data_IF_569363535872
#
_entry.id   IF_569363535872
#
_cell.length_a   1.000
_cell.length_b   1.000
_cell.length_c   1.000
_cell.angle_alpha   90.00
_cell.angle_beta   90.00
_cell.angle_gamma   90.00
#
_symmetry.space_group_name_H-M   'P 1'
#
loop_
_entity.id
_entity.type
_entity.pdbx_description
1 polymer ?
#
# COMPACT_ATOMS: atom_id res chain seq x y z
N UNK A 1 15.77 -9.19 -0.89
CA UNK A 1 14.28 -8.88 -0.60
C UNK A 1 14.84 -7.15 -0.92
N UNK A 2 15.06 -7.21 -2.46
CA UNK A 2 14.88 -5.64 -2.85
C UNK A 2 13.85 -5.58 -3.98
N UNK A 3 13.23 -4.44 -3.75
CA UNK A 3 12.96 -3.54 -5.13
C UNK A 3 12.55 -4.29 -6.60
N UNK A 4 11.20 -4.42 -6.65
CA UNK A 4 10.71 -3.23 -7.73
C UNK A 4 11.33 -4.01 -8.89
N UNK A 5 10.42 -3.36 -10.06
CA UNK A 5 11.16 -3.16 -11.67
C UNK A 5 11.05 -4.37 -12.19
N UNK A 6 10.84 -4.51 -13.70
CA UNK A 6 10.03 -3.86 -14.29
C UNK A 6 10.20 -4.57 -15.86
N UNK A 7 9.26 -3.60 -16.51
CA UNK A 7 9.64 -3.18 -18.32
C UNK A 7 9.67 -4.44 -18.89
N UNK A 8 9.06 -3.94 -19.83
CA UNK A 8 9.11 -3.74 -20.96
C UNK A 8 10.07 -4.69 -22.12
N UNK A 9 9.24 -5.64 -22.93
CA UNK A 9 9.90 -4.81 -23.97
C UNK A 9 9.30 -5.08 -25.53
N UNK A 10 8.56 -4.28 -26.17
CA UNK A 10 8.20 -4.49 -27.41
C UNK A 10 9.26 -5.38 -28.45
N UNK A 11 8.53 -5.76 -29.23
CA UNK A 11 8.29 -5.09 -30.37
C UNK A 11 7.05 -5.44 -31.97
N UNK A 12 7.34 -4.83 -32.52
CA UNK A 12 6.31 -4.85 -33.90
C UNK A 12 6.16 -6.20 -34.60
N UNK A 13 5.30 -6.06 -34.85
CA UNK A 13 4.57 -7.07 -36.15
C UNK A 13 3.11 -6.98 -36.29
N UNK A 14 2.49 -6.21 -37.61
CA UNK A 14 1.23 -6.90 -37.91
C UNK A 14 1.95 -8.29 -38.47
N UNK A 15 0.58 -9.17 -38.28
CA UNK A 15 0.49 -9.57 -39.92
C UNK A 15 -1.47 -9.96 -39.50
N UNK A 16 -2.01 -9.87 -40.60
CA UNK A 16 -2.71 -11.00 -41.67
C UNK A 16 -3.81 -11.04 -41.00
N UNK A 17 -4.67 -10.44 -40.92
CA UNK A 17 -6.66 -11.24 -41.51
C UNK A 17 -6.18 -12.83 -42.11
N UNK A 18 -6.39 -13.86 -41.89
CA UNK A 18 -6.68 -14.93 -42.92
C UNK A 18 -8.12 -15.06 -43.21
N UNK A 19 -8.29 -14.71 -44.68
CA UNK A 19 -9.62 -14.76 -45.22
C UNK A 19 -9.36 -16.34 -46.01
N UNK A 20 -10.86 -16.74 -45.40
CA UNK A 20 -11.28 -17.83 -46.17
C UNK A 20 -10.58 -19.65 -45.88
N UNK A 21 -11.61 -20.13 -45.51
CA UNK A 21 -11.55 -21.41 -46.26
C UNK A 21 -12.99 -22.16 -45.88
N UNK A 22 -13.38 -22.17 -46.60
CA UNK A 22 -15.02 -23.28 -47.07
C UNK A 22 -14.72 -24.71 -47.07
N UNK A 23 -14.73 -25.88 -46.37
CA UNK A 23 -14.63 -27.31 -46.56
C UNK A 23 -15.45 -27.71 -46.21
N UNK A 24 -16.11 -28.57 -46.66
CA UNK A 24 -17.46 -29.36 -46.39
C UNK A 24 -16.67 -30.69 -45.23
N UNK A 25 -17.92 -31.01 -45.02
CA UNK A 25 -17.99 -32.58 -43.95
C UNK A 25 -19.58 -32.49 -43.30
N UNK A 26 -20.12 -33.46 -43.48
CA UNK A 26 -21.58 -33.87 -43.44
C UNK A 26 -21.42 -34.76 -42.48
N UNK A 27 -22.84 -34.95 -41.44
CA UNK A 27 -23.15 -35.75 -40.37
C UNK A 27 -22.67 -36.09 -38.90
N UNK A 28 -23.72 -35.89 -38.24
CA UNK A 28 -23.56 -36.92 -36.79
C UNK A 28 -25.40 -36.33 -36.70
N UNK A 29 -26.06 -37.27 -36.66
CA UNK A 29 -27.61 -37.19 -36.39
C UNK A 29 -27.62 -38.36 -35.58
N UNK A 30 -28.07 -38.11 -33.72
CA UNK A 30 -29.00 -38.82 -33.57
C UNK A 30 -29.35 -37.75 -32.15
N UNK A 31 -30.23 -38.55 -31.69
CA UNK A 31 -30.72 -38.55 -30.55
C UNK A 31 -31.25 -37.45 -29.32
N UNK A 32 -32.75 -37.12 -29.56
CA UNK A 32 -33.48 -37.36 -28.06
C UNK A 32 -33.71 -35.83 -27.32
N UNK A 33 -34.38 -35.25 -27.05
CA UNK A 33 -35.39 -34.14 -26.46
C UNK A 33 -35.12 -33.01 -27.17
N UNK A 34 -37.02 -32.76 -26.94
CA UNK A 34 -37.36 -31.44 -27.47
C UNK A 34 -36.40 -30.18 -26.99
N UNK A 35 -35.41 -29.30 -28.23
CA UNK A 35 -34.63 -28.64 -27.92
C UNK A 35 -35.07 -27.59 -27.53
N UNK A 36 -35.08 -26.89 -26.93
CA UNK A 36 -34.81 -25.69 -25.57
C UNK A 36 -35.11 -24.71 -26.72
N UNK A 37 -35.83 -24.06 -27.21
CA UNK A 37 -36.01 -23.28 -28.35
C UNK A 37 -35.12 -21.96 -28.14
N UNK A 38 -34.41 -21.63 -29.43
CA UNK A 38 -33.33 -20.49 -28.56
C UNK A 38 -33.52 -19.47 -28.39
N UNK A 39 -34.88 -19.23 -27.73
CA UNK A 39 -35.11 -18.10 -26.95
C UNK A 39 -35.25 -18.60 -25.50
N UNK A 40 -35.39 -20.05 -25.75
CA UNK A 40 -34.88 -20.51 -23.90
C UNK A 40 -34.01 -21.13 -23.61
N UNK A 41 -32.97 -21.11 -24.46
CA UNK A 41 -31.83 -21.06 -24.16
C UNK A 41 -30.94 -19.69 -23.72
N UNK A 42 -31.76 -18.35 -24.30
CA UNK A 42 -31.22 -17.33 -23.88
C UNK A 42 -31.79 -16.93 -22.37
N UNK A 43 -32.92 -17.49 -22.50
CA UNK A 43 -33.92 -16.86 -21.13
C UNK A 43 -33.12 -17.76 -19.47
N UNK A 44 -32.61 -19.22 -20.07
CA UNK A 44 -31.80 -19.92 -19.20
C UNK A 44 -30.28 -19.07 -18.92
N UNK A 45 -29.63 -18.54 -19.85
CA UNK A 45 -28.52 -17.84 -19.78
C UNK A 45 -28.55 -16.63 -19.04
N UNK A 46 -29.74 -15.41 -19.16
CA UNK A 46 -30.09 -14.87 -18.38
C UNK A 46 -30.98 -14.92 -16.98
N UNK A 47 -30.96 -15.98 -16.80
CA UNK A 47 -32.11 -16.36 -15.99
C UNK A 47 -31.23 -15.67 -14.31
N UNK A 48 -30.27 -15.77 -14.32
CA UNK A 48 -30.44 -14.82 -12.70
C UNK A 48 -30.20 -13.16 -12.48
N UNK A 49 -30.09 -12.62 -13.98
CA UNK A 49 -30.17 -11.30 -14.38
C UNK A 49 -31.32 -10.71 -13.75
N UNK A 50 -32.22 -11.95 -14.93
CA UNK A 50 -33.80 -11.45 -14.81
C UNK A 50 -34.80 -11.94 -13.17
N UNK A 51 -33.83 -13.00 -12.39
CA UNK A 51 -34.18 -13.68 -11.09
C UNK A 51 -33.70 -12.66 -10.24
N UNK A 52 -32.59 -11.85 -10.22
CA UNK A 52 -31.96 -10.95 -9.97
C UNK A 52 -32.55 -9.40 -9.93
N UNK A 53 -33.21 -8.76 -11.29
CA UNK A 53 -34.18 -7.90 -11.72
C UNK A 53 -35.32 -8.19 -10.69
N UNK A 54 -35.83 -8.98 -10.75
CA UNK A 54 -37.30 -9.49 -10.02
C UNK A 54 -37.33 -9.76 -8.58
N UNK A 55 -36.46 -10.39 -8.21
CA UNK A 55 -36.35 -10.01 -6.67
C UNK A 55 -35.72 -8.88 -5.99
N UNK A 56 -35.24 -7.50 -6.94
CA UNK A 56 -34.92 -6.59 -6.91
C UNK A 56 -36.03 -5.61 -6.71
N UNK A 57 -37.42 -5.68 -7.93
CA UNK A 57 -38.55 -5.12 -7.92
C UNK A 57 -39.84 -6.17 -7.79
N UNK A 58 -39.74 -7.26 -7.37
CA UNK A 58 -41.49 -8.34 -6.57
C UNK A 58 -41.00 -9.08 -6.03
N UNK A 59 -39.58 -9.57 -5.82
CA UNK A 59 -39.12 -10.33 -4.47
C UNK A 59 -39.94 -9.64 -3.29
N UNK A 60 -39.96 -8.21 -2.93
CA UNK A 60 -40.35 -7.54 -1.60
C UNK A 60 -41.46 -7.46 -1.58
N UNK A 61 -42.49 -7.44 -2.99
CA UNK A 61 -43.67 -7.36 -2.44
C UNK A 61 -44.57 -8.66 -2.65
N UNK A 62 -44.08 -9.67 -2.73
CA UNK A 62 -44.03 -11.50 -2.46
C UNK A 62 -44.08 -11.34 -1.07
N UNK A 63 -42.78 -11.49 -0.57
CA UNK A 63 -42.43 -11.35 0.72
C UNK A 63 -43.54 -10.70 1.59
N UNK A 64 -43.62 -9.34 1.20
CA UNK A 64 -44.76 -8.09 2.10
C UNK A 64 -45.77 -8.60 2.04
N UNK A 65 -46.59 -9.44 0.91
CA UNK A 65 -47.70 -10.31 0.54
C UNK A 65 -48.17 -11.16 1.70
N UNK A 66 -47.03 -12.42 2.07
CA UNK A 66 -46.87 -13.04 3.28
C UNK A 66 -47.06 -12.95 4.16
N UNK A 67 -46.55 -11.97 4.64
CA UNK A 67 -46.18 -11.65 6.29
C UNK A 67 -46.68 -10.46 6.72
N UNK A 68 -47.56 -9.70 5.74
CA UNK A 68 -47.89 -8.80 6.59
C UNK A 68 -49.95 -8.92 6.93
N UNK A 69 -50.17 -9.32 6.61
CA UNK A 69 -51.79 -9.80 6.89
C UNK A 69 -52.49 -8.75 6.64
N UNK A 70 -52.14 -7.72 5.94
CA UNK A 70 -52.67 -6.46 5.78
C UNK A 70 -53.89 -6.83 4.60
N UNK A 71 -55.11 -5.98 4.30
CA UNK A 71 -55.95 -6.10 3.87
C UNK A 71 -55.46 -5.57 2.07
N UNK A 72 -55.43 -6.80 0.60
CA UNK A 72 -54.89 -6.63 -0.65
C UNK A 72 -55.08 -5.10 -0.92
N UNK A 73 -55.93 -4.43 -0.86
CA UNK A 73 -55.96 -2.99 -1.30
C UNK A 73 -55.41 -2.23 -0.68
N UNK A 74 -55.00 -2.47 0.61
CA UNK A 74 -53.96 -1.48 1.32
C UNK A 74 -52.44 -2.06 0.83
N UNK A 75 -52.12 -2.96 1.16
CA UNK A 75 -50.47 -3.21 0.82
C UNK A 75 -50.61 -3.13 -1.03
N UNK A 76 -51.18 -2.97 -1.72
CA UNK A 76 -50.89 -2.60 -3.32
C UNK A 76 -50.87 -1.27 -3.26
N UNK A 77 -51.68 -0.23 -2.54
CA UNK A 77 -51.49 1.05 -2.39
C UNK A 77 -49.98 1.36 -1.78
N UNK A 78 -49.68 0.84 -0.90
CA UNK A 78 -48.38 1.11 0.03
C UNK A 78 -47.13 0.45 -1.01
N UNK A 79 -47.01 -0.45 -1.83
CA UNK A 79 -46.36 -0.38 -2.75
C UNK A 79 -46.78 0.69 -4.12
N UNK A 80 -47.69 0.98 -4.34
CA UNK A 80 -47.85 2.18 -5.31
C UNK A 80 -46.92 3.00 -4.54
N UNK A 81 -47.17 3.38 -4.08
CA UNK A 81 -45.98 4.36 -3.14
C UNK A 81 -45.11 4.47 -2.78
N UNK A 82 -43.92 3.05 -2.92
CA UNK A 82 -42.85 3.26 -3.02
C UNK A 82 -42.11 2.88 -3.94
N UNK A 83 -42.33 2.36 -5.03
CA UNK A 83 -41.73 1.84 -6.34
C UNK A 83 -42.80 1.97 -7.61
N UNK A 84 -43.83 2.62 -7.57
CA UNK A 84 -44.61 3.35 -9.13
C UNK A 84 -43.74 3.99 -9.42
N UNK A 85 -43.31 3.93 -10.39
CA UNK A 85 -42.77 4.77 -11.18
C UNK A 85 -42.66 6.31 -11.69
N UNK A 86 -44.59 6.08 -12.09
CA UNK A 86 -45.64 7.27 -12.00
C UNK A 86 -45.38 8.22 -10.87
N UNK A 87 -45.68 9.62 -11.09
CA UNK A 87 -45.77 10.75 -9.52
C UNK A 87 -46.74 10.69 -9.58
N UNK A 88 -47.75 11.23 -10.58
CA UNK A 88 -49.22 11.41 -10.66
C UNK A 88 -49.92 9.83 -9.55
N UNK A 89 -49.99 8.89 -10.17
CA UNK A 89 -49.89 7.52 -9.81
C UNK A 89 -49.47 7.09 -8.13
N UNK A 90 -48.21 7.21 -7.52
CA UNK A 90 -47.59 7.60 -6.22
C UNK A 90 -48.62 9.08 -5.63
N UNK A 91 -48.95 9.85 -5.92
CA UNK A 91 -49.57 10.86 -5.33
C UNK A 91 -51.01 10.66 -5.23
N UNK A 92 -51.90 9.89 -6.06
CA UNK A 92 -53.28 9.22 -5.82
C UNK A 92 -53.05 8.22 -4.88
N UNK A 93 -52.22 7.63 -4.44
CA UNK A 93 -52.03 6.17 -3.93
C UNK A 93 -51.75 6.88 -1.88
N UNK A 94 -51.10 8.23 -2.31
CA UNK A 94 -50.77 8.88 -0.69
C UNK A 94 -52.33 9.84 -0.76
N UNK A 95 -52.68 10.01 -1.49
CA UNK A 95 -54.45 10.73 -1.21
C UNK A 95 -55.55 9.83 -0.76
N UNK A 96 -55.31 8.73 -0.88
CA UNK A 96 -56.39 7.58 -0.28
C UNK A 96 -55.96 7.45 0.51
N UNK A 97 -54.69 7.64 1.67
CA UNK A 97 -54.38 7.58 2.70
C UNK A 97 -54.43 8.55 3.72
N UNK A 98 -55.35 9.82 3.40
CA UNK A 98 -55.85 11.05 3.98
C UNK A 98 -56.49 10.57 5.29
N UNK A 99 -55.28 11.07 6.58
CA UNK A 99 -56.12 10.80 8.01
C UNK A 99 -55.27 9.33 8.33
N UNK A 100 -54.40 8.45 7.72
CA UNK A 100 -53.98 7.29 8.39
C UNK A 100 -52.87 7.49 8.99
N UNK A 101 -52.49 7.08 10.08
CA UNK A 101 -51.19 7.52 11.38
C UNK A 101 -51.06 6.12 11.31
N UNK A 102 -50.90 4.89 10.67
CA UNK A 102 -50.70 4.05 10.54
C UNK A 102 -48.91 3.73 10.46
N UNK A 103 -48.09 2.88 11.04
CA UNK A 103 -46.80 2.34 11.09
C UNK A 103 -46.15 1.97 10.05
N UNK A 104 -47.23 1.40 9.05
CA UNK A 104 -46.73 1.44 7.62
C UNK A 104 -46.95 1.89 7.12
N UNK A 105 -47.82 3.36 6.69
CA UNK A 105 -47.78 4.22 6.41
C UNK A 105 -46.81 5.19 6.38
N UNK A 106 -46.02 5.46 7.67
CA UNK A 106 -45.03 6.30 7.71
C UNK A 106 -43.79 5.18 7.54
N UNK A 107 -43.67 4.42 7.45
CA UNK A 107 -42.85 3.30 6.60
C UNK A 107 -42.58 3.57 5.43
N UNK A 108 -43.64 3.64 4.73
CA UNK A 108 -43.19 3.61 3.04
C UNK A 108 -43.39 5.23 2.74
N UNK A 109 -43.65 6.09 3.59
CA UNK A 109 -43.60 7.52 3.23
C UNK A 109 -41.70 8.03 3.58
N UNK A 110 -41.20 7.21 4.87
CA UNK A 110 -40.18 7.93 5.62
C UNK A 110 -39.07 8.11 4.34
N UNK A 111 -38.77 6.79 3.62
CA UNK A 111 -37.45 7.10 2.73
C UNK A 111 -38.31 7.70 1.40
N UNK A 112 -39.33 8.22 0.93
CA UNK A 112 -39.74 9.61 0.10
C UNK A 112 -39.10 10.88 0.64
N UNK A 113 -39.23 11.31 2.16
CA UNK A 113 -38.83 12.36 2.37
C UNK A 113 -37.24 12.74 2.89
N UNK A 114 -36.44 11.36 2.70
CA UNK A 114 -35.13 11.26 2.24
C UNK A 114 -34.13 12.70 1.97
N UNK A 115 -33.93 13.38 2.66
CA UNK A 115 -33.06 14.52 1.83
C UNK A 115 -32.12 14.08 1.15
N UNK A 116 -31.87 13.88 0.06
CA UNK A 116 -30.55 13.77 -0.85
C UNK A 116 -29.96 14.38 -1.69
N UNK A 117 -28.60 14.70 -1.36
CA UNK A 117 -27.65 15.85 -2.05
C UNK A 117 -27.54 15.29 -3.42
N UNK A 118 -27.54 16.42 -4.94
CA UNK A 118 -27.13 16.06 -5.73
C UNK A 118 -26.70 17.36 -6.30
N UNK A 119 -25.94 17.49 -7.26
CA UNK A 119 -25.25 18.40 -8.10
C UNK A 119 -25.53 18.55 -9.18
N UNK A 120 -25.91 20.04 -9.63
CA UNK A 120 -26.76 20.60 -10.95
C UNK A 120 -25.66 21.61 -11.29
N UNK A 121 -25.39 21.30 -13.05
CA UNK A 121 -25.05 22.27 -13.69
C UNK A 121 -25.86 23.78 -13.47
N UNK A 122 -25.05 25.02 -12.55
CA UNK A 122 -26.03 25.86 -12.84
C UNK A 122 -27.14 26.27 -11.57
N UNK A 123 -28.40 26.66 -12.56
CA UNK A 123 -29.34 26.92 -11.86
C UNK A 123 -29.71 25.54 -11.65
N UNK A 124 -30.76 25.29 -10.08
CA UNK A 124 -31.51 24.21 -9.73
C UNK A 124 -32.50 23.96 -10.68
N UNK A 125 -33.03 23.04 -11.38
CA UNK A 125 -33.76 22.72 -11.79
C UNK A 125 -35.17 22.95 -11.66
N UNK A 126 -36.13 23.72 -12.27
CA UNK A 126 -37.14 23.87 -11.91
C UNK A 126 -38.39 22.74 -11.65
N UNK A 127 -38.82 22.59 -10.45
CA UNK A 127 -39.92 22.07 -10.03
C UNK A 127 -39.26 20.77 -8.84
N UNK A 128 -38.02 21.13 -8.55
CA UNK A 128 -37.29 20.17 -7.22
C UNK A 128 -38.02 20.69 -5.77
N UNK A 129 -38.22 20.59 -4.92
CA UNK A 129 -37.89 20.70 -3.98
C UNK A 129 -37.09 20.96 -3.09
N UNK A 130 -36.05 22.03 -2.76
CA UNK A 130 -34.56 22.47 -2.41
C UNK A 130 -34.81 22.64 -0.97
N UNK A 131 -34.58 21.91 0.13
CA UNK A 131 -34.19 22.42 1.37
C UNK A 131 -33.30 23.05 1.85
N UNK A 132 -32.17 22.93 1.61
CA UNK A 132 -30.95 24.30 1.23
C UNK A 132 -30.23 23.53 0.83
N UNK A 133 -29.25 25.14 -0.50
CA UNK A 133 -28.02 25.44 -0.95
C UNK A 133 -27.05 25.41 -0.51
N UNK A 134 -26.18 24.16 -0.50
CA UNK A 134 -24.78 24.07 0.20
C UNK A 134 -23.55 24.37 -0.65
N UNK A 135 -22.40 25.46 -0.47
CA UNK A 135 -21.77 26.17 -0.53
C UNK A 135 -20.34 24.70 -0.63
N UNK A 136 -19.59 24.90 -0.70
CA UNK A 136 -18.74 24.05 -0.93
C UNK A 136 -17.47 24.89 0.01
N UNK A 137 -17.03 23.79 0.87
CA UNK A 137 -15.62 24.52 1.47
C UNK A 137 -16.65 24.88 2.97
N UNK A 138 -17.90 24.78 3.22
CA UNK A 138 -18.51 25.12 4.78
C UNK A 138 -18.12 23.87 5.33
N UNK A 139 -18.24 24.05 6.84
CA UNK A 139 -18.86 22.33 7.42
C UNK A 139 -19.49 21.74 7.01
N UNK A 140 -21.08 21.92 6.39
CA UNK A 140 -21.86 21.27 5.95
C UNK A 140 -21.32 20.40 4.63
N UNK A 141 -20.34 21.09 4.14
CA UNK A 141 -19.91 20.16 2.70
C UNK A 141 -18.51 20.68 2.60
N UNK A 142 -17.96 19.94 2.98
CA UNK A 142 -15.75 20.13 2.70
C UNK A 142 -15.36 20.23 1.55
N UNK A 143 -14.48 21.02 0.69
CA UNK A 143 -13.77 21.00 -0.42
C UNK A 143 -13.73 19.76 -0.74
N UNK A 144 -13.53 18.52 -0.31
CA UNK A 144 -12.96 17.25 -0.94
C UNK A 144 -14.09 16.60 -1.22
N UNK A 145 -15.09 16.61 -0.69
CA UNK A 145 -16.28 15.95 -0.85
C UNK A 145 -17.24 16.87 -1.76
N UNK A 146 -17.01 17.52 -1.66
CA UNK A 146 -17.61 18.77 -2.92
C UNK A 146 -17.17 18.12 -4.21
N UNK A 147 -15.64 18.26 -4.41
CA UNK A 147 -15.29 17.67 -5.37
C UNK A 147 -15.58 16.29 -5.71
N UNK A 148 -15.59 15.58 -5.31
CA UNK A 148 -15.85 14.31 -5.11
C UNK A 148 -17.15 14.09 -6.00
N UNK A 149 -18.43 14.99 -5.67
CA UNK A 149 -19.43 14.84 -6.46
C UNK A 149 -19.24 14.94 -7.51
N UNK A 150 -18.15 16.30 -7.68
CA UNK A 150 -18.55 16.99 -9.10
C UNK A 150 -17.55 15.81 -9.71
N UNK A 151 -16.73 15.04 -9.83
CA UNK A 151 -16.39 14.20 -10.67
C UNK A 151 -16.95 12.87 -10.87
N UNK A 152 -18.08 12.32 -9.82
CA UNK A 152 -19.05 11.43 -9.94
C UNK A 152 -20.36 11.75 -10.82
N UNK A 153 -20.62 13.07 -10.36
CA UNK A 153 -21.44 13.70 -11.47
C UNK A 153 -20.99 13.94 -12.95
N UNK A 154 -19.64 13.89 -13.16
CA UNK A 154 -18.79 13.59 -14.42
C UNK A 154 -18.94 15.21 -14.44
N UNK A 155 -19.26 16.37 -13.83
CA UNK A 155 -18.61 17.49 -14.24
C UNK A 155 -17.20 17.76 -13.92
N UNK A 156 -16.52 16.91 -12.98
CA UNK A 156 -14.86 17.54 -13.09
C UNK A 156 -14.10 16.21 -13.57
N UNK A 157 -12.56 16.41 -14.24
CA UNK A 157 -11.90 15.82 -13.91
C UNK A 157 -11.28 15.10 -13.11
N UNK A 158 -10.98 13.66 -12.96
CA UNK A 158 -10.60 12.73 -11.18
C UNK A 158 -9.39 13.62 -11.11
N UNK A 159 -9.30 12.81 -9.70
CA UNK A 159 -7.67 13.88 -9.15
C UNK A 159 -6.54 13.20 -9.51
N UNK A 160 -5.97 13.32 -10.52
CA UNK A 160 -4.40 12.96 -10.50
C UNK A 160 -3.73 13.02 -9.10
N UNK A 161 -3.69 11.63 -8.39
CA UNK A 161 -2.59 11.37 -7.29
C UNK A 161 -1.34 11.67 -7.23
N UNK A 162 -0.73 11.90 -6.22
CA UNK A 162 0.65 12.11 -5.78
C UNK A 162 1.42 11.03 -6.42
N UNK A 163 1.07 9.60 -6.16
CA UNK A 163 1.40 8.27 -6.73
C UNK A 163 1.89 8.48 -8.58
N UNK A 164 0.43 8.98 -8.97
CA UNK A 164 0.68 8.81 -10.36
C UNK A 164 1.36 10.25 -10.87
N UNK A 165 1.48 11.43 -10.69
CA UNK A 165 2.07 12.23 -10.54
C UNK A 165 3.54 12.00 -10.64
N UNK A 166 4.04 11.26 -9.47
CA UNK A 166 5.64 10.55 -9.25
C UNK A 166 5.79 9.75 -10.28
N UNK A 167 4.90 8.59 -10.86
CA UNK A 167 5.14 7.54 -11.37
C UNK A 167 5.02 8.62 -13.16
N UNK A 168 4.27 9.22 -13.70
CA UNK A 168 4.73 9.97 -14.57
C UNK A 168 6.10 11.06 -15.19
N UNK A 169 6.33 11.39 -13.92
CA UNK A 169 7.48 11.96 -13.69
C UNK A 169 8.65 11.10 -13.93
N UNK A 170 8.44 10.03 -13.20
CA UNK A 170 9.64 9.35 -13.03
C UNK A 170 9.70 8.48 -14.61
N UNK A 171 8.50 8.41 -15.05
CA UNK A 171 8.42 8.29 -16.74
C UNK A 171 9.11 8.68 -17.88
N UNK A 172 9.04 10.01 -17.26
CA UNK A 172 9.71 11.24 -18.18
C UNK A 172 10.98 11.67 -17.53
N UNK A 173 12.19 11.26 -18.77
CA UNK A 173 13.42 11.79 -17.89
C UNK A 173 13.36 13.58 -19.02
N UNK A 174 13.41 14.26 -18.21
CA UNK A 174 13.41 15.43 -19.07
C UNK A 174 15.29 15.91 -19.48
N UNK A 175 16.07 15.46 -19.30
CA UNK A 175 17.60 15.65 -19.84
C UNK A 175 17.90 14.87 -20.64
N UNK A 176 17.22 13.93 -21.37
CA UNK A 176 17.84 13.44 -22.20
C UNK A 176 18.09 14.11 -24.05
N UNK A 177 17.85 15.11 -23.84
CA UNK A 177 17.91 16.33 -24.98
C UNK A 177 19.50 16.58 -25.32
N UNK A 178 20.73 16.42 -24.40
CA UNK A 178 21.66 16.67 -25.03
C UNK A 178 22.06 15.77 -25.66
N UNK A 179 21.81 14.79 -26.55
CA UNK A 179 22.68 13.96 -26.97
C UNK A 179 23.58 14.73 -28.23
N UNK A 180 24.75 14.77 -27.62
CA UNK A 180 25.79 15.41 -28.60
C UNK A 180 25.76 13.87 -29.53
N UNK A 181 26.37 14.53 -31.03
CA UNK A 181 26.50 13.53 -32.06
C UNK A 181 27.35 12.45 -32.44
N UNK A 182 28.72 13.12 -31.77
CA UNK A 182 29.79 12.19 -31.41
C UNK A 182 29.63 11.37 -30.30
N UNK A 183 30.02 10.26 -30.64
CA UNK A 183 30.55 9.30 -29.29
C UNK A 183 31.53 9.21 -28.76
N UNK A 184 32.71 9.97 -29.45
CA UNK A 184 33.79 10.48 -28.94
C UNK A 184 34.28 11.32 -27.70
N UNK A 185 33.20 12.52 -27.91
CA UNK A 185 32.74 13.68 -27.26
C UNK A 185 31.96 13.35 -25.92
N UNK A 186 31.18 11.95 -25.85
CA UNK A 186 30.25 11.79 -25.08
C UNK A 186 31.15 10.27 -24.33
N UNK A 187 32.35 9.66 -24.59
CA UNK A 187 33.16 8.93 -24.02
C UNK A 187 34.13 9.81 -23.22
N UNK A 188 34.38 10.46 -23.57
CA UNK A 188 36.10 11.56 -22.99
C UNK A 188 34.94 12.40 -21.90
N UNK A 189 33.79 12.93 -22.29
CA UNK A 189 32.96 13.37 -21.34
C UNK A 189 32.56 12.59 -19.81
N UNK A 190 32.44 11.23 -20.34
CA UNK A 190 32.36 10.43 -19.18
C UNK A 190 33.60 10.27 -18.59
N UNK A 191 34.51 10.01 -18.99
CA UNK A 191 35.81 10.02 -18.21
C UNK A 191 36.00 11.06 -17.47
N UNK A 192 35.97 11.75 -18.11
CA UNK A 192 36.62 13.81 -17.22
C UNK A 192 35.36 13.86 -15.83
N UNK A 193 34.23 12.97 -16.11
CA UNK A 193 33.08 13.33 -15.12
C UNK A 193 33.55 12.19 -14.09
N UNK A 194 33.79 11.28 -14.61
CA UNK A 194 34.32 10.15 -13.69
C UNK A 194 35.55 10.01 -12.82
N UNK A 195 36.09 11.20 -13.28
CA UNK A 195 37.84 11.89 -12.78
C UNK A 195 37.36 12.24 -11.43
N UNK A 196 36.95 13.43 -12.31
CA UNK A 196 36.92 14.77 -10.84
C UNK A 196 35.08 14.33 -9.93
N UNK A 197 34.64 12.88 -10.06
CA UNK A 197 33.83 12.43 -9.27
C UNK A 197 35.18 11.89 -8.43
N UNK A 198 35.63 11.01 -9.05
CA UNK A 198 37.06 10.30 -7.96
C UNK A 198 37.64 11.60 -7.06
N UNK A 199 37.93 12.59 -7.34
CA UNK A 199 38.91 13.48 -7.11
C UNK A 199 38.07 13.96 -6.15
N UNK A 200 36.55 14.69 -6.52
CA UNK A 200 35.97 14.95 -5.41
C UNK A 200 35.85 14.43 -4.49
N UNK A 201 35.43 12.81 -4.81
CA UNK A 201 34.71 11.96 -3.38
C UNK A 201 36.25 11.95 -2.74
N UNK A 202 37.11 11.53 -3.10
CA UNK A 202 38.24 10.88 -2.16
C UNK A 202 38.84 12.33 -1.43
N UNK A 203 38.74 13.53 -1.64
CA UNK A 203 38.85 14.99 -0.90
C UNK A 203 37.83 14.84 -0.09
N UNK A 204 36.56 14.90 -0.46
CA UNK A 204 35.66 14.67 0.69
C UNK A 204 35.68 13.84 1.84
N UNK A 205 36.00 12.37 1.06
CA UNK A 205 36.09 11.05 2.21
C UNK A 205 37.54 11.84 3.28
N UNK A 206 38.69 12.76 2.77
CA UNK A 206 39.64 12.55 3.27
C UNK A 206 39.37 14.06 4.11
N UNK A 207 38.84 15.17 4.26
CA UNK A 207 38.23 15.91 4.62
C UNK A 207 37.41 15.71 5.89
N UNK A 208 36.35 14.91 4.98
CA UNK A 208 35.48 13.48 6.56
C UNK A 208 36.55 13.07 7.65
N UNK A 209 37.21 12.55 7.01
CA UNK A 209 37.82 11.54 8.01
C UNK A 209 39.23 12.42 8.80
N UNK A 210 39.85 13.53 8.45
CA UNK A 210 40.57 14.62 9.07
C UNK A 210 40.01 15.16 10.23
N UNK A 211 39.16 15.80 9.96
CA UNK A 211 37.82 16.76 10.63
C UNK A 211 37.30 15.75 11.32
N UNK A 212 36.32 14.98 11.26
CA UNK A 212 35.42 14.09 11.72
C UNK A 212 36.00 12.92 12.19
N UNK A 213 36.96 12.51 12.48
CA UNK A 213 37.65 11.63 13.62
C UNK A 213 38.22 12.02 14.54
N UNK A 214 39.10 12.66 14.32
CA UNK A 214 39.99 13.43 15.74
C UNK A 214 38.54 14.12 16.58
N UNK A 215 37.82 14.82 16.48
CA UNK A 215 36.48 15.81 16.52
C UNK A 215 35.26 14.27 17.37
N UNK A 216 35.69 13.20 16.58
CA UNK A 216 34.75 12.23 17.45
C UNK A 216 35.44 11.81 18.61
N UNK A 217 36.80 11.45 18.34
CA UNK A 217 37.72 11.29 19.35
C UNK A 217 38.02 12.01 21.03
N UNK A 218 37.54 13.73 20.54
CA UNK A 218 37.31 14.23 21.27
C UNK A 218 36.24 14.13 22.35
N UNK A 219 34.80 13.98 21.30
CA UNK A 219 33.85 14.57 21.83
C UNK A 219 33.47 12.78 23.08
N UNK A 220 33.67 11.83 22.03
CA UNK A 220 33.83 10.80 22.72
C UNK A 220 34.58 10.73 23.96
N UNK A 221 35.59 10.98 23.95
CA UNK A 221 36.60 11.04 25.29
C UNK A 221 36.06 11.98 26.61
N UNK A 222 35.60 12.96 25.74
CA UNK A 222 35.04 14.09 27.11
C UNK A 222 33.98 13.74 27.54
N UNK A 223 32.75 13.13 26.70
CA UNK A 223 31.54 12.50 27.36
C UNK A 223 32.00 11.18 28.09
N UNK A 224 33.13 10.54 27.83
CA UNK A 224 34.13 8.93 29.09
C UNK A 224 34.14 10.03 30.13
N UNK A 225 35.19 11.03 29.74
CA UNK A 225 35.27 11.95 31.30
C UNK A 225 34.33 12.29 32.31
N UNK A 226 33.57 12.68 31.23
CA UNK A 226 31.88 13.55 32.14
C UNK A 226 31.10 12.13 32.67
N UNK A 227 31.04 10.93 32.32
CA UNK A 227 30.48 9.91 32.71
C UNK A 227 31.34 9.18 34.10
N UNK A 228 32.30 9.26 33.84
CA UNK A 228 33.49 9.09 34.77
C UNK A 228 33.13 9.92 36.02
N UNK A 229 33.16 11.18 35.95
CA UNK A 229 33.18 11.93 37.51
C UNK A 229 31.98 12.33 37.89
N UNK A 230 31.02 12.14 36.94
CA UNK A 230 29.32 12.08 37.43
C UNK A 230 28.82 11.06 38.09
N UNK A 231 28.97 9.83 37.36
CA UNK A 231 28.63 8.59 37.75
C UNK A 231 29.40 7.76 38.46
N UNK A 232 30.22 7.01 37.96
CA UNK A 232 31.41 6.18 38.18
C UNK A 232 32.30 6.60 39.62
N UNK A 233 32.34 7.87 39.69
CA UNK A 233 33.10 8.49 41.19
C UNK A 233 32.11 8.03 42.17
N UNK A 234 31.13 8.18 41.96
CA UNK A 234 30.64 8.28 43.40
C UNK A 234 29.60 7.02 43.56
N UNK A 235 30.07 6.22 42.63
CA UNK A 235 29.37 4.33 42.88
C UNK A 235 30.63 3.05 43.15
N UNK A 236 32.02 3.70 43.10
CA UNK A 236 32.81 2.83 42.87
C UNK A 236 33.04 1.81 44.25
N UNK A 237 32.43 1.98 45.90
CA UNK A 237 32.32 1.72 46.73
C UNK A 237 31.17 0.76 46.82
N UNK A 238 30.39 0.11 45.44
CA UNK A 238 29.19 -0.24 45.73
C UNK A 238 29.05 -0.96 44.32
N UNK A 239 29.05 -2.34 44.12
CA UNK A 239 29.10 -3.17 43.12
C UNK A 239 28.20 -3.19 42.41
N UNK A 240 26.88 -3.47 43.25
CA UNK A 240 25.47 -3.98 43.13
C UNK A 240 25.25 -2.55 42.47
N UNK A 241 25.39 -1.38 43.10
CA UNK A 241 24.33 -0.30 42.31
C UNK A 241 25.42 0.10 40.81
N UNK A 242 26.94 0.19 40.73
CA UNK A 242 27.91 0.38 40.13
C UNK A 242 26.95 -0.92 38.17
N UNK A 243 26.65 -2.12 38.51
CA UNK A 243 26.31 -2.51 37.46
C UNK A 243 24.88 -2.33 37.06
N UNK A 244 23.84 -2.05 37.90
CA UNK A 244 22.61 -0.72 37.81
C UNK A 244 23.00 0.06 36.44
N UNK A 245 23.74 0.94 37.53
CA UNK A 245 24.08 2.34 37.21
C UNK A 245 24.41 2.20 35.25
N UNK A 246 25.61 1.32 35.13
CA UNK A 246 25.80 1.11 33.80
C UNK A 246 24.86 0.31 32.97
N UNK A 247 24.26 -0.13 33.36
CA UNK A 247 23.09 -0.88 32.48
C UNK A 247 22.15 0.42 32.21
N UNK A 248 21.31 1.00 33.36
CA UNK A 248 20.77 2.14 32.89
C UNK A 248 21.25 3.04 32.19
N UNK A 249 22.10 3.63 31.89
CA UNK A 249 23.01 4.02 31.11
C UNK A 249 23.54 3.89 29.74
N UNK A 250 23.59 2.85 29.66
CA UNK A 250 23.58 2.10 28.12
C UNK A 250 22.08 2.20 27.46
N UNK A 251 21.03 2.45 28.48
CA UNK A 251 19.82 2.14 28.33
C UNK A 251 19.78 3.95 27.33
N UNK A 252 19.71 4.54 28.51
CA UNK A 252 20.28 5.98 28.34
C UNK A 252 20.57 6.73 27.16
N UNK A 253 22.14 6.35 26.94
CA UNK A 253 22.42 6.03 25.50
C UNK A 253 22.22 5.85 24.65
N UNK A 254 21.70 5.06 24.41
CA UNK A 254 20.79 4.35 23.11
C UNK A 254 19.26 5.60 23.23
N UNK A 255 18.69 5.95 23.81
CA UNK A 255 17.73 6.38 23.96
C UNK A 255 18.30 7.95 23.63
N UNK A 256 18.85 8.38 23.60
CA UNK A 256 19.87 9.96 23.53
C UNK A 256 20.00 9.79 21.95
N UNK A 257 20.90 8.48 21.33
CA UNK A 257 21.56 8.21 19.99
C UNK A 257 20.42 7.97 19.26
N UNK A 258 19.49 7.74 19.53
CA UNK A 258 17.92 7.27 18.94
C UNK A 258 16.99 8.31 18.13
N UNK A 259 17.12 9.54 19.36
CA UNK A 259 16.64 10.97 19.59
C UNK A 259 17.35 12.05 18.56
N UNK A 260 18.45 11.47 18.45
CA UNK A 260 19.75 12.70 17.51
C UNK A 260 19.46 12.44 16.32
N UNK A 261 20.00 10.52 16.29
CA UNK A 261 20.20 10.35 14.82
C UNK A 261 19.18 10.04 14.25
N UNK A 262 17.78 9.60 14.97
CA UNK A 262 16.82 9.17 14.91
C UNK A 262 16.73 7.86 14.53
N UNK A 263 15.20 6.94 14.35
CA UNK A 263 15.12 5.59 14.50
C UNK A 263 15.12 5.06 13.31
N UNK A 264 15.26 5.58 12.22
CA UNK A 264 15.42 4.96 10.68
C UNK A 264 16.64 4.81 10.52
N UNK A 265 16.61 3.26 10.12
CA UNK A 265 18.41 3.00 9.74
C UNK A 265 18.30 3.35 8.15
N UNK A 266 19.36 4.38 7.90
CA UNK A 266 19.58 4.71 6.10
C UNK A 266 19.90 3.04 5.44
N UNK A 267 19.25 2.45 5.09
CA UNK A 267 19.15 1.61 3.90
C UNK A 267 20.57 1.41 3.58
N UNK A 268 21.56 0.95 3.83
CA UNK A 268 22.73 0.56 2.78
C UNK A 268 22.53 0.38 1.70
N UNK A 269 22.98 0.94 0.53
CA UNK A 269 22.55 1.04 -0.38
C UNK A 269 23.84 -0.64 -0.92
N UNK A 270 22.68 -1.60 -1.03
CA UNK A 270 23.38 -2.71 -1.12
C UNK A 270 23.90 -2.80 -2.58
N UNK A 271 25.34 -3.58 -2.78
CA UNK A 271 25.54 -3.72 -4.09
C UNK A 271 24.41 -4.40 -4.94
N UNK A 272 24.62 -4.40 -6.32
CA UNK A 272 23.71 -4.91 -7.02
C UNK A 272 23.43 -6.71 -7.06
N UNK A 273 24.57 -7.29 -6.38
CA UNK A 273 24.68 -8.64 -6.15
C UNK A 273 24.09 -9.31 -4.36
N UNK A 274 24.18 -8.21 -3.97
CA UNK A 274 23.13 -8.05 -3.00
C UNK A 274 21.96 -8.19 -2.58
N UNK A 275 21.00 -7.59 -3.64
CA UNK A 275 19.93 -6.91 -4.26
C UNK A 275 19.18 -7.94 -4.92
N UNK A 276 18.13 -8.57 -4.41
CA UNK A 276 17.24 -9.59 -4.63
C UNK A 276 16.82 -10.46 -3.62
N UNK A 277 15.97 -11.13 -3.48
CA UNK A 277 15.67 -12.78 -3.12
C UNK A 277 15.03 -13.82 -3.74
N UNK A 278 15.72 -14.91 -2.82
CA UNK A 278 15.34 -16.46 -3.82
C UNK A 278 13.72 -16.23 -3.24
N UNK A 279 12.83 -15.69 -4.32
CA UNK A 279 11.31 -16.72 -4.13
C UNK A 279 10.91 -17.99 -4.31
N UNK A 280 10.29 -18.45 -3.37
CA UNK A 280 10.50 -20.30 -3.56
C UNK A 280 9.41 -20.55 -3.54
N UNK A 281 7.97 -19.80 -2.91
CA UNK A 281 6.94 -19.56 -2.95
C UNK A 281 6.13 -18.56 -2.99
N UNK A 282 5.01 -18.09 -3.06
CA UNK A 282 4.23 -17.08 -2.81
C UNK A 282 4.59 -16.13 -1.50
N UNK A 283 4.13 -17.67 -0.88
CA UNK A 283 4.26 -16.89 0.90
C UNK A 283 5.69 -16.75 1.11
N UNK A 284 6.81 -17.43 0.52
CA UNK A 284 7.94 -17.47 1.27
C UNK A 284 9.11 -16.82 -0.02
N UNK A 285 9.59 -15.40 0.41
CA UNK A 285 10.86 -15.00 0.36
C UNK A 285 12.04 -14.78 0.99
N UNK A 286 13.06 -15.35 0.69
CA UNK A 286 14.08 -15.26 1.50
C UNK A 286 15.42 -14.04 1.02
N UNK A 287 15.50 -13.49 1.66
CA UNK A 287 16.73 -12.29 0.85
C UNK A 287 17.74 -12.74 0.66
N UNK A 288 18.52 -12.15 -0.28
CA UNK A 288 19.97 -13.09 -0.25
C UNK A 288 20.65 -12.29 0.81
N UNK A 289 20.57 -10.51 1.22
CA UNK A 289 21.24 -10.19 2.41
C UNK A 289 20.82 -10.97 3.95
N UNK A 290 19.87 -11.55 3.49
CA UNK A 290 19.70 -12.61 5.47
C UNK A 290 20.46 -14.03 5.37
N UNK A 291 20.66 -14.19 3.62
CA UNK A 291 21.45 -15.55 3.14
C UNK A 291 22.86 -15.04 3.92
N UNK A 292 23.02 -13.93 3.17
CA UNK A 292 25.08 -13.77 3.21
C UNK A 292 25.33 -13.16 4.69
N UNK A 293 24.44 -12.92 5.05
CA UNK A 293 24.61 -12.52 6.74
C UNK A 293 24.53 -13.46 7.41
N UNK A 294 24.25 -14.96 7.34
CA UNK A 294 24.08 -15.86 8.10
C UNK A 294 25.26 -16.95 7.58
N UNK A 295 25.58 -16.80 6.39
CA UNK A 295 26.39 -17.75 6.09
C UNK A 295 28.13 -17.08 6.53
N UNK A 296 28.27 -15.96 6.54
CA UNK A 296 29.16 -14.69 6.86
C UNK A 296 29.15 -15.04 8.69
N UNK A 297 28.31 -15.25 9.11
CA UNK A 297 28.11 -15.53 11.29
C UNK A 297 28.57 -16.64 11.19
N UNK A 298 28.36 -17.77 10.11
CA UNK A 298 28.62 -19.42 10.34
C UNK A 298 30.02 -19.43 10.03
N UNK A 299 30.62 -18.55 9.12
CA UNK A 299 31.84 -18.50 8.80
C UNK A 299 32.93 -17.90 10.27
N UNK A 300 32.52 -16.32 10.35
CA UNK A 300 33.39 -16.14 11.57
C UNK A 300 33.45 -17.02 12.61
N UNK A 301 31.93 -17.55 12.74
CA UNK A 301 32.21 -18.89 14.15
C UNK A 301 32.64 -20.33 13.45
N UNK A 302 32.76 -20.54 12.64
CA UNK A 302 34.19 -21.40 12.14
C UNK A 302 35.22 -20.80 12.37
N UNK A 303 35.69 -19.61 12.24
CA UNK A 303 37.09 -19.25 12.32
C UNK A 303 37.45 -18.99 13.85
N UNK A 304 36.42 -18.37 14.23
CA UNK A 304 36.29 -18.43 16.14
C UNK A 304 36.83 -19.56 16.56
N UNK A 305 35.86 -20.56 16.60
CA UNK A 305 36.18 -21.90 16.75
C UNK A 305 37.37 -22.41 16.39
N UNK A 306 37.57 -22.15 15.18
CA UNK A 306 39.25 -22.83 14.90
C UNK A 306 40.29 -22.02 15.54
N UNK A 307 40.28 -20.43 15.32
CA UNK A 307 41.38 -20.02 16.13
C UNK A 307 41.29 -20.56 17.62
N UNK A 308 40.35 -20.91 18.41
CA UNK A 308 40.05 -21.46 19.90
C UNK A 308 40.14 -22.47 19.97
N UNK A 309 39.84 -23.51 19.00
CA UNK A 309 40.22 -24.98 19.21
C UNK A 309 41.82 -25.11 18.43
N UNK A 310 42.56 -24.36 17.24
CA UNK A 310 43.44 -25.07 16.75
C UNK A 310 44.81 -24.24 17.00
N UNK A 311 44.50 -22.55 17.44
CA UNK A 311 45.67 -21.68 17.39
C UNK A 311 46.30 -21.42 19.29
N UNK A 312 47.11 -21.31 19.83
CA UNK A 312 48.46 -21.13 20.84
C UNK A 312 47.11 -20.44 21.80
N UNK A 313 46.73 -19.15 21.14
CA UNK A 313 45.98 -18.05 21.84
C UNK A 313 44.44 -19.05 22.34
N UNK A 314 43.74 -19.84 21.89
CA UNK A 314 42.85 -20.87 22.33
C UNK A 314 43.36 -21.50 23.39
N UNK A 315 44.78 -22.42 23.41
CA UNK A 315 44.86 -23.10 24.45
C UNK A 315 45.56 -22.22 25.62
N UNK A 316 46.06 -21.09 25.71
CA UNK A 316 46.49 -20.34 26.81
C UNK A 316 45.13 -19.35 27.46
N UNK A 317 44.14 -19.35 26.57
CA UNK A 317 42.86 -18.47 27.27
C UNK A 317 42.40 -19.99 28.07
N UNK A 318 42.51 -20.98 27.73
CA UNK A 318 41.56 -22.29 27.93
C UNK A 318 42.92 -22.69 29.51
N UNK A 319 44.45 -22.94 29.16
CA UNK A 319 44.91 -22.74 30.32
C UNK A 319 44.77 -21.97 31.51
N UNK A 320 44.45 -20.59 31.47
CA UNK A 320 44.25 -19.51 32.63
C UNK A 320 43.16 -19.56 32.99
N UNK A 321 41.60 -20.29 32.19
CA UNK A 321 40.59 -20.95 33.04
C UNK A 321 40.37 -22.09 33.62
N UNK A 322 41.61 -22.71 33.45
CA UNK A 322 41.54 -24.22 34.04
C UNK A 322 42.42 -24.11 35.43
N UNK A 323 43.47 -23.26 35.60
CA UNK A 323 44.46 -22.98 36.77
C UNK A 323 44.61 -21.35 36.72
N UNK A 324 43.51 -20.90 37.28
CA UNK A 324 43.85 -18.96 37.61
C UNK A 324 45.05 -18.93 38.79
N UNK A 325 45.32 -19.62 39.50
CA UNK A 325 46.10 -19.63 40.41
C UNK A 325 47.82 -19.54 39.65
N UNK A 326 48.05 -20.15 38.77
CA UNK A 326 48.86 -20.40 38.29
C UNK A 326 49.24 -19.43 36.97
N UNK A 327 48.09 -18.89 36.35
CA UNK A 327 48.52 -17.95 35.51
C UNK A 327 48.55 -16.17 36.03
N UNK A 328 47.88 -16.64 37.21
CA UNK A 328 48.21 -15.28 38.58
C UNK A 328 49.90 -15.20 38.89
N UNK A 329 51.09 -15.98 38.56
CA UNK A 329 51.98 -16.12 38.83
C UNK A 329 53.00 -16.16 37.58
N UNK A 330 53.00 -15.39 36.75
CA UNK A 330 52.97 -15.22 35.79
C UNK A 330 53.46 -13.42 35.38
#
# INVERSE_FOLDING_TARGET
MSRRADRHAHPSCRPDLPVSRATAGAQDIAADGPAATPLQSLLQEHRAAIEHGARRGIGPAIEARRDSGLPEARLERLLTISFDPDPDARIAAIEGFAGDIGVDMRAALNPLMETTRAVAPGEPPAGENITRRLSPGREALPREAAYAMLVEAGLASPRIGRAEIRAALAAHSFYDRHAEADPRVTETAADVLSAIALMVGGNQMADLALDALPLAFAITFGAGVAMERLVIRWLYNRPLETLLATFGISIALQKLAKNIFGTQARPLTSPAWLDGSRVINHVVSISYIRIAIFVLALMFLALFLFIMRRTRLGLEVRAVTQNPRMAASM
#
